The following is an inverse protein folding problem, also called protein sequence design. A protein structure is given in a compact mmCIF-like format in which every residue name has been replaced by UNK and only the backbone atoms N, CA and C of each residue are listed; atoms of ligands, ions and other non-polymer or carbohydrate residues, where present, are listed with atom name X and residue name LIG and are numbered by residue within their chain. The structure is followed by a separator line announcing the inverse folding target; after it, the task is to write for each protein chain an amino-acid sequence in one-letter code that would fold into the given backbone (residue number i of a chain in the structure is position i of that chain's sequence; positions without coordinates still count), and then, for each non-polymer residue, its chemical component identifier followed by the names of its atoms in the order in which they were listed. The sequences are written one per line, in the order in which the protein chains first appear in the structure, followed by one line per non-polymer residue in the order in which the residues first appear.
data_IF_975400016283
#
_entry.id   IF_975400016283
#
_cell.length_a   1.000
_cell.length_b   1.000
_cell.length_c   1.000
_cell.angle_alpha   90.00
_cell.angle_beta   90.00
_cell.angle_gamma   90.00
#
_symmetry.space_group_name_H-M   'P 1'
#
loop_
_entity.id
_entity.type
_entity.pdbx_description
1 polymer ?
#
# COMPACT_ATOMS: atom_id res chain seq x y z
N UNK A 1 -25.13 4.25 -21.75
CA UNK A 1 -23.77 5.62 -20.48
C UNK A 1 -23.37 4.65 -19.80
N UNK A 2 -21.94 4.56 -19.51
CA UNK A 2 -21.45 4.46 -17.70
C UNK A 2 -22.06 4.91 -16.70
N UNK A 3 -22.16 4.38 -15.85
CA UNK A 3 -23.11 5.43 -14.73
C UNK A 3 -22.00 6.08 -13.71
N UNK A 4 -22.15 7.34 -13.62
CA UNK A 4 -21.01 8.36 -13.09
C UNK A 4 -21.06 7.96 -11.99
N UNK A 5 -20.24 8.04 -10.94
CA UNK A 5 -20.24 8.46 -9.23
C UNK A 5 -19.05 9.29 -9.03
N UNK A 6 -19.51 10.48 -8.26
CA UNK A 6 -18.15 11.20 -7.92
C UNK A 6 -18.16 10.82 -6.21
N UNK A 7 -17.42 10.82 -5.73
CA UNK A 7 -17.20 10.53 -4.41
C UNK A 7 -16.30 11.94 -4.45
N UNK A 8 -16.79 12.70 -2.77
CA UNK A 8 -15.36 13.37 -2.36
C UNK A 8 -14.26 13.02 -1.20
N UNK A 9 -13.02 13.18 -1.44
CA UNK A 9 -12.46 12.63 -0.21
C UNK A 9 -11.64 13.87 0.20
N UNK A 10 -11.50 14.37 1.65
CA UNK A 10 -10.84 15.44 2.16
C UNK A 10 -9.15 14.69 3.48
N UNK A 11 -8.42 15.21 2.78
CA UNK A 11 -7.21 15.06 3.25
C UNK A 11 -7.21 15.90 4.78
N UNK A 12 -5.78 15.55 5.30
CA UNK A 12 -5.24 16.37 6.56
C UNK A 12 -4.75 17.69 6.30
N UNK A 13 -4.19 17.28 5.21
CA UNK A 13 -3.10 18.40 4.91
C UNK A 13 -3.29 19.29 3.97
N UNK A 14 -4.84 19.34 2.81
CA UNK A 14 -4.96 19.91 1.92
C UNK A 14 -6.52 20.55 2.02
N UNK A 15 -6.51 21.40 1.71
CA UNK A 15 -8.20 21.88 1.35
C UNK A 15 -8.36 21.54 0.31
N UNK A 16 -8.06 21.03 -0.52
CA UNK A 16 -8.48 20.82 -1.86
C UNK A 16 -8.88 19.50 -2.09
N UNK A 17 -10.47 19.10 -1.89
CA UNK A 17 -10.75 17.54 -1.65
C UNK A 17 -9.99 16.67 -3.22
N UNK A 18 -10.03 15.26 -2.77
CA UNK A 18 -9.73 14.16 -3.99
C UNK A 18 -11.02 14.09 -4.77
N UNK A 19 -11.34 13.96 -5.53
CA UNK A 19 -13.28 13.20 -6.36
C UNK A 19 -12.37 12.18 -7.03
N UNK A 20 -13.03 10.74 -6.11
CA UNK A 20 -12.92 9.65 -6.94
C UNK A 20 -13.98 9.15 -7.91
N UNK A 21 -13.71 8.84 -8.76
CA UNK A 21 -14.84 8.84 -9.68
C UNK A 21 -15.19 7.54 -10.55
N UNK A 22 -13.94 7.07 -10.21
CA UNK A 22 -13.78 5.19 -10.44
C UNK A 22 -14.67 4.05 -9.65
N UNK A 23 -16.14 3.93 -10.38
CA UNK A 23 -16.48 2.97 -9.38
C UNK A 23 -15.47 1.40 -9.31
N UNK A 24 -14.68 0.76 -9.76
CA UNK A 24 -14.44 -0.18 -9.17
C UNK A 24 -13.70 -0.10 -8.38
N UNK A 25 -12.69 1.14 -8.38
CA UNK A 25 -12.21 2.01 -7.42
C UNK A 25 -12.68 1.77 -6.20
N UNK A 26 -13.57 2.56 -5.96
CA UNK A 26 -14.69 2.81 -4.68
C UNK A 26 -15.10 1.40 -4.72
N UNK A 27 -15.39 0.54 -5.31
CA UNK A 27 -15.80 -1.16 -4.35
C UNK A 27 -14.74 -2.21 -4.26
N UNK A 28 -13.69 -1.82 -4.84
CA UNK A 28 -12.73 -2.44 -4.39
C UNK A 28 -11.77 -1.69 -3.21
N UNK A 29 -11.96 -1.05 -3.05
CA UNK A 29 -10.95 -0.15 -1.33
C UNK A 29 -12.28 -0.45 -0.48
N UNK A 30 -12.55 -1.28 0.48
CA UNK A 30 -13.49 -1.87 1.19
C UNK A 30 -13.87 -0.64 2.26
N UNK A 31 -13.06 0.07 2.95
CA UNK A 31 -13.18 1.33 3.54
C UNK A 31 -14.97 2.20 2.68
N UNK A 32 -14.04 2.62 1.29
CA UNK A 32 -14.93 3.50 0.49
C UNK A 32 -15.93 2.86 0.16
N UNK A 33 -16.00 1.51 -0.50
CA UNK A 33 -17.41 0.90 -0.36
C UNK A 33 -18.48 0.87 0.58
N UNK A 34 -17.84 0.52 1.97
CA UNK A 34 -18.85 0.75 3.36
C UNK A 34 -19.35 2.57 3.08
N UNK A 35 -18.26 3.25 2.74
CA UNK A 35 -18.79 4.84 3.36
C UNK A 35 -20.07 4.97 1.88
N UNK A 36 -19.76 4.59 1.00
CA UNK A 36 -20.64 4.37 -0.09
C UNK A 36 -21.76 3.86 0.19
N UNK A 37 -22.30 2.91 0.62
CA UNK A 37 -23.61 2.10 0.81
C UNK A 37 -23.94 2.90 2.24
N UNK A 38 -23.11 3.57 3.19
CA UNK A 38 -23.93 4.27 3.82
C UNK A 38 -24.70 5.33 3.81
N UNK A 39 -24.02 5.99 2.71
CA UNK A 39 -24.93 7.61 2.07
C UNK A 39 -25.54 6.88 0.84
N UNK A 40 -25.59 5.95 0.18
CA UNK A 40 -26.90 4.89 -0.33
C UNK A 40 -26.79 3.77 -1.35
N UNK A 41 -27.55 3.00 -0.83
CA UNK A 41 -27.42 1.31 -0.69
C UNK A 41 -27.90 0.87 -2.18
N UNK A 42 -28.53 2.24 -3.26
CA UNK A 42 -28.52 1.79 -4.58
C UNK A 42 -27.29 2.11 -5.19
N UNK A 43 -26.19 2.97 -5.12
CA UNK A 43 -25.41 3.52 -5.36
C UNK A 43 -24.84 2.79 -6.56
N UNK A 44 -24.17 1.49 -6.68
CA UNK A 44 -23.60 0.38 -7.68
C UNK A 44 -24.86 0.16 -9.05
N UNK A 45 -26.05 0.57 -8.95
CA UNK A 45 -26.95 0.68 -9.91
C UNK A 45 -27.71 1.76 -10.81
N UNK A 46 -26.82 3.14 -10.24
CA UNK A 46 -27.45 4.10 -10.28
C UNK A 46 -25.93 4.90 -10.81
N UNK A 47 -26.64 6.39 -11.42
CA UNK A 47 -25.69 7.46 -10.97
C UNK A 47 -25.71 8.49 -9.88
N UNK A 48 -24.57 8.21 -8.96
CA UNK A 48 -24.32 8.82 -8.04
C UNK A 48 -23.18 10.08 -7.60
N UNK A 49 -24.13 11.17 -7.02
CA UNK A 49 -23.07 11.66 -6.63
C UNK A 49 -23.11 11.92 -4.81
N UNK A 50 -22.09 11.19 -3.97
CA UNK A 50 -22.55 11.45 -2.07
C UNK A 50 -21.99 12.71 -2.21
N UNK A 51 -23.58 12.88 -1.13
CA UNK A 51 -23.35 14.24 -0.82
C UNK A 51 -22.42 14.58 0.38
N UNK A 52 -22.10 13.69 1.25
CA UNK A 52 -20.84 13.58 2.42
C UNK A 52 -19.48 13.40 2.29
N UNK A 53 -18.79 14.50 2.50
CA UNK A 53 -17.26 14.23 1.97
C UNK A 53 -16.73 13.19 3.12
N UNK A 54 -15.95 11.96 2.79
CA UNK A 54 -15.65 11.16 3.61
C UNK A 54 -13.69 11.88 3.56
N UNK A 55 -13.75 12.07 5.18
CA UNK A 55 -12.45 12.38 5.50
C UNK A 55 -11.43 11.50 5.89
N UNK A 56 -10.27 11.59 5.46
CA UNK A 56 -8.89 10.22 5.84
C UNK A 56 -7.91 10.78 6.41
N UNK A 57 -7.37 10.53 7.14
CA UNK A 57 -6.70 10.89 8.77
C UNK A 57 -5.10 11.02 7.87
N UNK A 58 -5.11 11.01 6.51
CA UNK A 58 -3.37 10.58 5.90
C UNK A 58 -3.71 11.84 4.92
N UNK A 59 -2.12 12.09 4.86
CA UNK A 59 -1.88 13.36 3.27
C UNK A 59 -2.65 13.29 2.17
N UNK A 60 -2.52 13.98 1.59
CA UNK A 60 -3.16 14.02 -0.03
C UNK A 60 -2.23 13.02 -0.72
N UNK A 61 -0.88 13.33 -0.52
CA UNK A 61 -0.05 12.35 -1.29
C UNK A 61 -0.38 10.98 -1.05
N UNK A 62 -0.35 10.06 0.32
CA UNK A 62 -0.19 9.28 0.54
C UNK A 62 -1.88 8.59 -0.51
N UNK A 63 -2.86 9.44 0.15
CA UNK A 63 -4.09 8.53 -0.33
C UNK A 63 -4.14 8.80 -1.99
N UNK A 64 -3.54 9.81 -2.56
CA UNK A 64 -3.57 9.42 -4.40
C UNK A 64 -2.40 8.46 -4.49
N UNK A 65 -1.38 8.09 -3.85
CA UNK A 65 -0.91 7.32 -4.53
C UNK A 65 -1.45 5.83 -4.46
N UNK A 66 -2.19 5.67 -3.20
CA UNK A 66 -2.53 4.17 -2.27
C UNK A 66 -4.21 4.31 -3.84
N UNK A 67 -5.00 5.48 -4.02
CA UNK A 67 -6.21 5.42 -5.14
C UNK A 67 -5.46 4.85 -6.72
N UNK A 68 -4.21 5.81 -7.15
CA UNK A 68 -3.47 5.09 -8.07
C UNK A 68 -2.94 4.05 -8.39
N UNK A 69 -2.50 3.69 -7.67
CA UNK A 69 -1.79 2.03 -7.43
C UNK A 69 -2.14 1.13 -7.41
N UNK A 70 -3.41 1.10 -6.17
CA UNK A 70 -3.98 -0.48 -5.44
C UNK A 70 -4.53 -1.16 -6.53
N UNK A 71 -5.08 -0.66 -7.87
CA UNK A 71 -5.75 -1.75 -8.64
C UNK A 71 -4.65 -1.98 -9.58
N UNK A 72 -3.30 -1.57 -9.91
CA UNK A 72 -2.29 -1.71 -10.61
C UNK A 72 -1.44 -2.32 -10.32
N UNK A 73 -1.31 -2.53 -9.13
CA UNK A 73 0.29 -3.35 -8.43
C UNK A 73 -0.61 -4.79 -8.36
N UNK A 74 0.55 -5.96 -9.03
CA UNK A 74 0.28 -7.45 -8.80
C UNK A 74 0.40 -7.32 -7.17
N UNK A 75 -0.18 -8.52 -6.55
CA UNK A 75 0.34 -9.41 -5.49
C UNK A 75 1.60 -9.87 -5.61
N UNK A 76 2.80 -9.65 -4.65
CA UNK A 76 4.06 -9.84 -4.69
C UNK A 76 4.54 -11.33 -4.67
N UNK A 77 2.95 -12.31 -4.16
CA UNK A 77 3.24 -13.49 -3.80
C UNK A 77 3.03 -14.48 -5.11
N UNK A 78 2.17 -14.06 -5.84
CA UNK A 78 1.69 -14.50 -7.20
C UNK A 78 2.61 -14.32 -8.39
N UNK A 79 3.45 -15.38 -9.12
CA UNK A 79 3.95 -15.20 -10.09
C UNK A 79 5.41 -15.39 -9.45
N UNK A 80 6.54 -14.57 -10.45
CA UNK A 80 8.21 -14.24 -10.19
C UNK A 80 8.69 -13.42 -9.80
N UNK A 81 9.36 -13.52 -8.45
CA UNK A 81 10.05 -12.50 -7.84
C UNK A 81 11.06 -11.55 -8.38
N UNK A 82 11.44 -11.81 -9.65
CA UNK A 82 12.61 -11.10 -10.22
C UNK A 82 11.93 -10.09 -11.39
N UNK A 83 10.50 -10.56 -11.64
CA UNK A 83 10.05 -8.70 -12.97
C UNK A 83 9.40 -7.99 -11.95
N UNK A 84 9.14 -8.16 -10.66
CA UNK A 84 8.29 -7.71 -10.08
C UNK A 84 8.67 -6.23 -9.41
N UNK A 85 10.19 -6.08 -9.26
CA UNK A 85 10.62 -4.34 -8.93
C UNK A 85 10.40 -3.41 -9.96
N UNK A 86 9.93 -4.00 -10.98
CA UNK A 86 9.92 -3.09 -12.40
C UNK A 86 8.17 -2.97 -12.20
N UNK A 87 7.36 -3.48 -11.71
CA UNK A 87 6.13 -3.24 -11.74
C UNK A 87 5.38 -2.41 -10.68
N UNK A 88 6.68 -2.17 -9.57
CA UNK A 88 6.90 -1.03 -8.63
C UNK A 88 7.46 -0.32 -8.67
N UNK A 89 7.71 0.35 -9.65
CA UNK A 89 8.84 1.58 -9.54
C UNK A 89 8.23 3.28 -8.93
N UNK A 90 7.05 3.32 -9.22
CA UNK A 90 6.54 4.19 -8.78
C UNK A 90 6.73 4.65 -6.93
N UNK A 91 6.29 3.38 -6.32
CA UNK A 91 6.70 3.02 -4.80
C UNK A 91 8.36 2.80 -4.76
N UNK A 92 9.03 2.40 -5.27
CA UNK A 92 10.03 2.42 -5.28
C UNK A 92 11.11 3.62 -5.42
N UNK A 93 10.22 4.58 -5.70
CA UNK A 93 11.21 6.40 -5.88
C UNK A 93 10.53 6.42 -4.87
N UNK A 94 9.46 6.39 -4.03
CA UNK A 94 9.59 6.65 -2.46
C UNK A 94 10.48 6.81 -1.52
N UNK A 95 10.58 7.56 -0.48
CA UNK A 95 11.46 7.39 0.39
C UNK A 95 11.04 6.36 1.78
N UNK A 96 11.11 5.70 2.68
CA UNK A 96 11.03 4.66 3.51
C UNK A 96 9.81 5.47 4.18
N UNK A 97 10.37 6.45 4.99
CA UNK A 97 8.84 7.48 5.66
C UNK A 97 7.79 7.40 4.48
N UNK A 98 7.61 8.36 3.57
CA UNK A 98 6.57 8.00 2.68
C UNK A 98 6.00 6.59 2.65
N UNK A 99 6.60 5.42 1.92
CA UNK A 99 6.53 3.81 2.03
C UNK A 99 5.10 3.77 3.21
N UNK A 100 6.04 4.19 4.80
CA UNK A 100 5.72 3.89 5.78
C UNK A 100 4.17 4.53 5.95
N UNK A 101 4.01 6.10 5.63
CA UNK A 101 2.83 6.83 5.32
C UNK A 101 1.50 5.67 4.60
N UNK A 102 2.35 5.52 3.62
CA UNK A 102 1.09 4.59 2.57
C UNK A 102 0.86 3.38 2.86
N UNK A 103 1.54 2.60 3.31
CA UNK A 103 1.22 1.73 3.75
C UNK A 103 0.50 1.90 4.95
N UNK A 104 0.07 2.87 6.03
CA UNK A 104 -0.58 2.93 6.94
C UNK A 104 -1.92 3.50 6.50
N UNK A 105 -1.38 4.12 5.21
CA UNK A 105 -3.00 5.14 4.46
C UNK A 105 -3.65 3.45 4.22
N UNK A 106 -3.29 2.56 3.31
CA UNK A 106 -2.86 1.51 2.74
C UNK A 106 -4.75 0.72 3.87
N UNK A 107 -3.65 0.48 5.10
CA UNK A 107 -4.47 -0.51 6.18
C UNK A 107 -5.12 0.37 6.46
N UNK A 108 -5.38 1.54 6.69
CA UNK A 108 -6.98 2.36 6.90
C UNK A 108 -7.77 2.21 5.83
N UNK A 109 -7.42 1.95 4.65
CA UNK A 109 -8.41 1.91 3.43
C UNK A 109 -8.58 0.29 3.18
N UNK A 110 -8.19 -0.65 4.16
CA UNK A 110 -8.07 -1.90 3.98
C UNK A 110 -7.89 -2.69 2.94
N UNK A 111 -6.73 -2.20 2.38
CA UNK A 111 -6.33 -3.10 1.17
C UNK A 111 -5.22 -4.03 1.17
N UNK A 112 -5.15 -4.84 1.76
CA UNK A 112 -3.95 -6.07 2.10
C UNK A 112 -3.09 -6.25 1.08
N UNK A 113 -3.93 -6.50 -0.17
CA UNK A 113 -3.28 -6.63 -1.29
C UNK A 113 -2.25 -5.64 -1.60
N UNK A 114 -2.77 -4.97 -1.94
CA UNK A 114 -1.67 -3.40 -1.67
C UNK A 114 -0.38 -3.60 -0.76
N UNK A 115 -0.89 -3.56 0.37
CA UNK A 115 0.21 -4.12 1.70
C UNK A 115 1.38 -4.54 1.09
N UNK A 116 1.08 -5.51 0.82
CA UNK A 116 2.25 -7.16 0.60
C UNK A 116 2.70 -5.95 -0.45
N UNK A 117 2.56 -5.46 -1.44
CA UNK A 117 3.71 -5.30 -2.48
C UNK A 117 4.18 -3.88 -2.36
N UNK A 118 3.44 -2.92 -1.22
CA UNK A 118 4.41 -1.89 -0.44
C UNK A 118 5.74 -2.51 0.60
N UNK A 119 5.51 -3.80 1.12
CA UNK A 119 5.91 -4.45 1.90
C UNK A 119 7.29 -5.01 1.39
N UNK A 120 6.73 -5.54 0.33
CA UNK A 120 7.79 -5.93 -0.50
C UNK A 120 8.61 -4.99 -0.71
N UNK A 121 8.61 -3.32 -1.61
CA UNK A 121 9.39 -2.69 -1.41
C UNK A 121 10.34 -2.18 -0.83
N UNK A 122 9.85 -1.73 0.46
CA UNK A 122 9.74 -1.49 1.57
C UNK A 122 11.33 -2.40 1.98
N UNK A 123 11.32 -4.31 2.13
CA UNK A 123 11.82 -4.98 2.21
C UNK A 123 13.29 -5.11 1.06
N UNK A 124 13.02 -4.94 -0.16
CA UNK A 124 14.15 -4.51 -1.34
C UNK A 124 15.05 -3.30 -0.86
N UNK A 125 14.36 -1.98 0.06
CA UNK A 125 15.11 -1.01 0.47
C UNK A 125 16.08 -0.88 1.74
N UNK A 126 15.82 -2.08 2.70
CA UNK A 126 16.27 -2.39 3.46
C UNK A 126 17.45 -3.50 3.28
N UNK A 127 17.15 -4.36 2.20
CA UNK A 127 18.20 -5.08 1.82
C UNK A 127 19.65 -4.50 1.25
N UNK A 128 19.27 -3.05 0.93
CA UNK A 128 20.67 -2.21 0.62
C UNK A 128 21.21 -1.58 1.84
N UNK A 129 20.46 -1.12 2.80
CA UNK A 129 20.91 -0.31 4.21
C UNK A 129 21.92 -1.48 5.07
N UNK A 130 22.74 -0.65 6.01
CA UNK A 130 23.25 -1.39 6.72
C UNK A 130 22.54 -1.77 7.78
N UNK A 131 22.96 -2.21 9.17
CA UNK A 131 22.15 -3.00 10.42
C UNK A 131 21.54 -1.61 11.35
N UNK A 132 22.94 -0.50 11.14
CA UNK A 132 22.32 0.61 11.74
C UNK A 132 20.95 1.49 11.29
N UNK A 133 20.96 1.76 10.11
CA UNK A 133 20.46 2.36 9.15
C UNK A 133 18.68 1.68 9.12
N UNK A 134 18.96 -0.06 9.69
CA UNK A 134 17.91 -0.50 9.22
C UNK A 134 17.18 -0.66 11.05
N UNK A 135 17.62 -0.86 11.79
CA UNK A 135 17.36 -0.51 13.42
C UNK A 135 16.96 1.21 13.20
N UNK A 136 17.50 1.88 13.05
CA UNK A 136 17.13 3.40 12.98
C UNK A 136 15.46 3.55 12.30
N UNK A 137 15.21 2.83 11.44
CA UNK A 137 13.86 2.57 10.43
C UNK A 137 12.77 2.18 11.37
N UNK A 138 13.18 1.20 12.20
CA UNK A 138 12.35 0.75 12.89
C UNK A 138 12.15 1.40 14.87
N UNK A 139 12.79 2.40 15.00
CA UNK A 139 12.77 3.30 16.00
C UNK A 139 13.73 2.71 16.57
N UNK A 140 15.10 2.44 16.71
CA UNK A 140 15.95 2.44 17.91
C UNK A 140 16.17 1.03 18.57
N UNK A 141 15.04 0.12 18.99
CA UNK A 141 14.95 -0.61 20.10
C UNK A 141 14.87 -1.90 19.34
N UNK A 142 15.18 -1.84 18.23
CA UNK A 142 14.74 -3.10 17.64
C UNK A 142 16.49 -4.17 17.72
N UNK A 143 16.20 -5.26 17.97
CA UNK A 143 17.39 -6.47 18.22
C UNK A 143 17.55 -7.11 16.54
N UNK A 144 18.14 -6.69 15.74
CA UNK A 144 18.57 -7.24 14.46
C UNK A 144 19.10 -8.10 14.86
N UNK A 145 18.77 -9.68 14.46
CA UNK A 145 19.27 -10.34 14.30
C UNK A 145 20.01 -10.74 12.41
N UNK A 146 20.73 -10.64 12.22
CA UNK A 146 21.76 -10.55 11.23
C UNK A 146 21.58 -12.02 11.06
N UNK A 147 21.21 -12.62 10.66
CA UNK A 147 21.40 -14.39 10.04
C UNK A 147 22.47 -14.31 8.53
N UNK A 148 23.68 -14.40 9.41
CA UNK A 148 25.12 -14.33 8.22
C UNK A 148 24.70 -15.51 7.00
N UNK A 149 24.23 -15.21 5.84
CA UNK A 149 24.31 -16.34 4.69
C UNK A 149 25.42 -16.39 4.30
N UNK A 150 25.89 -17.68 4.63
CA UNK A 150 27.55 -17.58 4.11
C UNK A 150 27.72 -17.65 3.01
N UNK A 151 27.71 -16.89 1.92
CA UNK A 151 28.38 -16.36 0.49
C UNK A 151 28.38 -17.71 -0.45
N UNK A 152 28.53 -18.74 0.31
CA UNK A 152 28.80 -19.84 -0.54
C UNK A 152 27.82 -20.98 -0.04
N UNK A 153 26.95 -20.86 -0.94
CA UNK A 153 26.24 -22.15 -1.76
C UNK A 153 24.06 -21.44 -1.99
N UNK A 154 24.45 -21.44 -3.34
CA UNK A 154 22.68 -22.08 -3.88
C UNK A 154 21.53 -21.83 -2.82
N UNK A 155 21.44 -20.14 -2.63
CA UNK A 155 19.93 -20.03 -2.19
C UNK A 155 18.93 -20.75 -3.21
N UNK A 156 18.33 -21.79 -2.33
CA UNK A 156 16.90 -22.24 -2.49
C UNK A 156 15.73 -21.20 -2.67
N UNK A 157 14.65 -21.31 -3.41
CA UNK A 157 13.37 -20.15 -3.23
C UNK A 157 12.91 -20.69 -1.85
N UNK A 158 13.16 -21.71 -0.98
CA UNK A 158 12.54 -21.51 0.45
C UNK A 158 13.05 -20.91 1.18
N UNK A 159 14.76 -20.53 1.42
CA UNK A 159 15.02 -19.41 2.22
C UNK A 159 14.84 -18.15 1.93
N UNK A 160 14.70 -17.60 0.87
CA UNK A 160 14.15 -16.53 0.76
C UNK A 160 12.64 -15.99 1.10
N UNK A 161 11.88 -17.25 1.20
CA UNK A 161 10.55 -16.96 1.76
C UNK A 161 10.35 -17.06 2.90
N UNK A 162 11.39 -17.45 3.53
CA UNK A 162 11.60 -17.68 5.22
C UNK A 162 12.12 -16.25 5.59
N UNK A 163 13.28 -15.77 5.12
CA UNK A 163 13.99 -14.28 5.45
C UNK A 163 12.59 -13.01 5.42
N UNK A 164 11.85 -13.47 4.14
CA UNK A 164 10.56 -12.44 3.79
C UNK A 164 9.30 -12.75 4.93
N UNK A 165 9.15 -13.92 5.46
CA UNK A 165 8.38 -14.50 6.52
C UNK A 165 8.43 -14.06 8.02
N UNK A 166 9.91 -13.08 7.88
CA UNK A 166 10.46 -12.84 9.61
C UNK A 166 10.25 -11.10 9.91
N UNK A 167 10.39 -10.14 8.36
CA UNK A 167 10.13 -8.91 8.23
C UNK A 167 9.03 -8.89 8.14
N UNK A 168 7.76 -9.32 7.92
CA UNK A 168 6.31 -9.20 7.47
C UNK A 168 6.00 -9.39 9.31
N UNK A 169 6.52 -10.72 10.03
CA UNK A 169 6.18 -10.81 11.31
C UNK A 169 6.36 -9.50 12.76
N UNK A 170 7.27 -8.30 11.56
CA UNK A 170 7.18 -7.36 12.43
C UNK A 170 6.57 -5.86 11.84
N UNK A 171 6.08 -6.33 10.78
CA UNK A 171 5.01 -5.10 10.19
C UNK A 171 3.38 -5.62 10.14
#
# INVERSE_FOLDING_TARGET
MPKEVEMKLTCVDDANPIFVRDRKLIQKTPFLNRAAYSQDKKWTTKSTKFAAPIRIPYTKAAIEFVLEYSLKYSDPRVGDVNTKLIEYEAAYEKSLDDLVEIMNCTSFLECPTFNHSLGFVVARKLDKKNQDEVVEFFGGDVEVEVVATDESNNESNEDKDAKFKRYLSFL
#
